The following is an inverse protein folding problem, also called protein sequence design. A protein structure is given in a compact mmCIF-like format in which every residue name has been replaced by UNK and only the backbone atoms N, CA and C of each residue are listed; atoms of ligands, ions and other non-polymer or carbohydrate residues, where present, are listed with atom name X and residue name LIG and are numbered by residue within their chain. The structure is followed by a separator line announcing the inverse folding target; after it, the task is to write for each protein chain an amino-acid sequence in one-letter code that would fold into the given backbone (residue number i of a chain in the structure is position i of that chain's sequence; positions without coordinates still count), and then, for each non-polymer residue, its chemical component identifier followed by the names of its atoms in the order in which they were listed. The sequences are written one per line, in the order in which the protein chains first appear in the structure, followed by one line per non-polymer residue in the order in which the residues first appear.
data_IF_892713684570
#
_entry.id   IF_892713684570
#
_cell.length_a   1.000
_cell.length_b   1.000
_cell.length_c   1.000
_cell.angle_alpha   90.00
_cell.angle_beta   90.00
_cell.angle_gamma   90.00
#
_symmetry.space_group_name_H-M   'P 1'
#
loop_
_entity.id
_entity.type
_entity.pdbx_description
1 polymer ?
#
# COMPACT_ATOMS: atom_id res chain seq x y z
N UNK A 1 17.43 -24.59 -2.69
CA UNK A 1 16.32 -24.93 -2.49
C UNK A 1 15.33 -23.87 -3.87
N UNK A 2 16.27 -23.63 -4.94
CA UNK A 2 15.57 -22.82 -6.72
C UNK A 2 15.52 -23.22 -7.45
N UNK A 3 15.50 -24.94 -7.41
CA UNK A 3 15.59 -25.94 -8.78
C UNK A 3 13.81 -26.35 -9.23
N UNK A 4 12.83 -25.73 -8.41
CA UNK A 4 11.48 -26.56 -9.23
C UNK A 4 10.93 -25.70 -9.76
N UNK A 5 10.50 -26.19 -11.17
CA UNK A 5 9.83 -25.42 -12.00
C UNK A 5 8.35 -25.41 -11.51
N UNK A 6 8.05 -25.27 -9.97
CA UNK A 6 6.69 -24.45 -9.50
C UNK A 6 6.63 -22.78 -9.41
N UNK A 7 7.79 -22.25 -9.99
CA UNK A 7 7.72 -21.19 -10.10
C UNK A 7 7.60 -20.64 -11.85
N UNK A 8 7.10 -21.54 -12.38
CA UNK A 8 6.68 -21.05 -14.15
C UNK A 8 5.43 -21.10 -13.60
N UNK A 9 4.66 -21.58 -12.73
CA UNK A 9 3.07 -21.25 -12.78
C UNK A 9 2.40 -19.81 -12.47
N UNK A 10 2.07 -19.22 -13.18
CA UNK A 10 1.06 -17.71 -13.11
C UNK A 10 0.65 -17.87 -11.31
N UNK A 11 -0.30 -18.71 -11.54
CA UNK A 11 -0.92 -19.12 -10.35
C UNK A 11 -0.65 -19.61 -8.59
N UNK A 12 0.78 -20.14 -8.92
CA UNK A 12 1.61 -20.24 -7.69
C UNK A 12 2.27 -18.74 -7.49
N UNK A 13 2.60 -18.00 -8.05
CA UNK A 13 3.51 -16.40 -8.23
C UNK A 13 2.19 -15.31 -7.45
N UNK A 14 0.84 -15.74 -7.70
CA UNK A 14 -0.36 -15.11 -7.26
C UNK A 14 -0.52 -15.23 -5.78
N UNK A 15 -0.79 -16.55 -5.96
CA UNK A 15 -1.08 -16.92 -3.96
C UNK A 15 0.35 -16.76 -3.15
N UNK A 16 1.62 -16.75 -3.64
CA UNK A 16 2.87 -16.27 -2.61
C UNK A 16 2.35 -14.53 -2.68
N UNK A 17 1.89 -13.63 -3.89
CA UNK A 17 1.64 -12.30 -3.73
C UNK A 17 0.62 -12.08 -3.05
N UNK A 18 -0.83 -12.49 -2.83
CA UNK A 18 -2.16 -12.51 -1.91
C UNK A 18 -1.70 -12.71 -0.86
N UNK A 19 -0.29 -14.05 -0.08
CA UNK A 19 -0.08 -14.31 1.52
C UNK A 19 1.02 -13.43 1.57
N UNK A 20 1.41 -12.69 0.82
CA UNK A 20 2.33 -11.48 1.35
C UNK A 20 2.00 -10.20 1.27
N UNK A 21 0.79 -10.31 0.75
CA UNK A 21 0.56 -8.82 0.83
C UNK A 21 -0.76 -8.80 2.04
N UNK A 22 -1.70 -10.00 2.52
CA UNK A 22 -2.00 -10.02 3.69
C UNK A 22 -1.00 -10.47 4.68
N UNK A 23 0.08 -10.08 4.74
CA UNK A 23 1.10 -10.45 6.14
C UNK A 23 1.33 -8.88 6.13
N UNK A 24 1.52 -8.14 5.00
CA UNK A 24 2.18 -6.72 5.33
C UNK A 24 0.62 -5.71 5.49
N UNK A 25 -0.26 -6.26 4.67
CA UNK A 25 -1.49 -5.32 5.15
C UNK A 25 -1.94 -5.70 6.84
N UNK A 26 -1.80 -7.21 7.09
CA UNK A 26 -1.81 -7.29 8.84
C UNK A 26 -1.08 -6.77 9.71
N UNK A 27 0.28 -6.59 9.11
CA UNK A 27 1.53 -5.54 9.32
C UNK A 27 1.36 -3.90 9.73
N UNK A 28 0.80 -3.61 8.83
CA UNK A 28 0.22 -2.26 8.80
C UNK A 28 -0.73 -2.05 9.28
N UNK A 29 -1.98 -2.64 9.25
CA UNK A 29 -3.41 -2.86 10.55
C UNK A 29 -3.12 -2.73 11.76
N UNK A 30 -1.95 -3.12 12.36
CA UNK A 30 -1.83 -2.82 13.85
C UNK A 30 -1.81 -1.59 14.25
N UNK A 31 -0.49 -0.81 13.89
CA UNK A 31 -0.32 0.44 14.04
C UNK A 31 -1.49 1.77 13.51
N UNK A 32 -2.42 1.05 12.57
CA UNK A 32 -3.24 1.55 12.13
C UNK A 32 -4.52 1.53 12.64
N UNK A 33 -4.68 0.11 13.46
CA UNK A 33 -5.82 0.10 14.86
C UNK A 33 -5.35 1.09 15.90
N UNK A 34 -4.33 1.09 16.19
CA UNK A 34 -3.94 2.02 17.30
C UNK A 34 -3.99 3.31 17.21
N UNK A 35 -3.84 3.90 16.30
CA UNK A 35 -4.25 5.36 16.01
C UNK A 35 -6.10 5.64 15.76
N UNK A 36 -6.17 4.67 15.01
CA UNK A 36 -8.25 4.73 15.77
C UNK A 36 -8.47 4.57 16.79
N UNK A 37 -8.52 3.48 17.74
CA UNK A 37 -8.52 3.70 18.84
C UNK A 37 -8.43 4.89 19.60
N UNK A 38 -6.83 5.34 19.84
CA UNK A 38 -7.06 6.76 20.01
C UNK A 38 -7.32 7.63 20.06
N UNK A 39 -7.64 7.89 18.54
CA UNK A 39 -8.47 8.85 17.98
C UNK A 39 -10.25 8.33 18.75
N UNK A 40 -10.69 7.50 18.97
CA UNK A 40 -11.96 7.53 19.07
C UNK A 40 -11.84 7.50 20.56
N UNK A 41 -10.86 7.39 21.58
CA UNK A 41 -10.69 7.70 23.12
C UNK A 41 -10.61 9.02 23.16
N UNK A 42 -10.11 10.05 22.27
CA UNK A 42 -9.61 11.38 22.08
C UNK A 42 -10.87 11.70 22.38
N UNK A 43 -11.73 11.14 21.06
CA UNK A 43 -13.22 11.89 21.06
C UNK A 43 -14.22 11.36 21.69
N UNK A 44 -13.98 10.80 22.60
CA UNK A 44 -14.93 10.38 23.79
C UNK A 44 -14.69 11.24 24.78
N UNK A 45 -13.44 11.21 25.25
CA UNK A 45 -12.57 13.00 25.96
C UNK A 45 -13.27 13.77 25.71
N UNK A 46 -13.20 14.09 24.84
CA UNK A 46 -13.21 15.20 24.35
C UNK A 46 -15.02 15.59 24.43
N UNK A 47 -15.85 14.68 24.59
CA UNK A 47 -17.18 14.90 24.51
C UNK A 47 -18.20 15.19 23.47
N UNK A 48 -16.86 14.73 22.22
CA UNK A 48 -18.11 14.64 21.26
C UNK A 48 -18.94 14.03 21.06
N UNK A 49 -20.37 14.11 20.99
CA UNK A 49 -21.17 14.24 20.65
C UNK A 49 -21.88 13.71 19.29
N UNK A 50 -21.36 13.48 18.61
CA UNK A 50 -21.38 12.97 17.15
C UNK A 50 -20.33 12.11 16.73
N UNK A 51 -19.98 10.86 16.50
CA UNK A 51 -19.26 9.81 15.69
C UNK A 51 -19.10 9.79 14.58
N UNK A 52 -20.38 10.46 13.49
CA UNK A 52 -20.25 10.51 12.62
C UNK A 52 -19.36 10.91 12.21
N UNK A 53 -18.80 12.50 12.81
CA UNK A 53 -17.89 13.08 11.75
C UNK A 53 -16.54 12.59 12.12
N UNK A 54 -16.03 11.71 12.99
CA UNK A 54 -14.84 10.90 12.76
C UNK A 54 -15.06 9.45 12.25
N UNK A 55 -16.21 9.11 11.74
CA UNK A 55 -16.26 8.24 10.62
C UNK A 55 -15.63 8.16 9.55
N UNK A 56 -15.17 9.31 8.68
CA UNK A 56 -14.47 9.98 7.01
C UNK A 56 -13.10 9.79 7.73
N UNK A 57 -12.67 9.74 8.67
CA UNK A 57 -11.27 10.05 9.16
C UNK A 57 -10.65 8.28 9.57
N UNK A 58 -11.49 7.93 9.90
CA UNK A 58 -11.42 6.26 10.22
C UNK A 58 -10.86 5.43 8.81
N UNK A 59 -12.25 5.84 7.97
CA UNK A 59 -12.38 5.29 6.73
C UNK A 59 -10.61 5.26 5.65
N UNK A 60 -10.55 7.06 5.85
CA UNK A 60 -9.44 7.27 5.06
C UNK A 60 -8.54 6.77 6.08
N UNK A 61 -8.19 6.51 7.62
CA UNK A 61 -6.86 5.97 7.52
C UNK A 61 -6.53 4.32 7.44
N UNK A 62 -7.98 3.40 7.18
CA UNK A 62 -7.90 2.24 6.65
C UNK A 62 -7.23 2.20 5.05
N UNK A 63 -8.26 3.18 4.33
CA UNK A 63 -7.77 3.64 2.61
C UNK A 63 -6.08 3.55 2.60
N UNK A 64 -5.80 4.65 3.14
CA UNK A 64 -4.28 4.81 3.28
C UNK A 64 -3.15 3.67 4.00
N UNK A 65 -3.77 3.48 4.77
CA UNK A 65 -2.77 1.92 5.35
C UNK A 65 -2.76 0.76 4.18
N UNK A 66 -3.69 0.68 3.88
CA UNK A 66 -4.33 -0.59 2.60
C UNK A 66 -3.20 0.21 1.30
N UNK A 67 -3.65 1.07 0.50
CA UNK A 67 -2.46 2.12 -0.14
C UNK A 67 -0.91 1.81 -0.04
N UNK A 68 -0.50 2.12 1.44
CA UNK A 68 1.06 2.23 1.40
C UNK A 68 1.41 0.39 1.71
N UNK A 69 0.73 -0.20 2.15
CA UNK A 69 0.73 -2.00 2.15
C UNK A 69 0.56 -2.15 0.54
N UNK A 70 0.06 -2.03 -0.89
CA UNK A 70 0.21 -2.15 -1.83
C UNK A 70 1.06 -2.19 -2.63
N UNK A 71 1.46 -0.26 -2.50
CA UNK A 71 2.60 -0.06 -3.26
C UNK A 71 3.90 -0.04 -2.75
N UNK A 72 4.12 -0.85 -1.34
CA UNK A 72 5.19 -1.51 -0.79
C UNK A 72 5.96 -2.68 -1.43
N UNK A 73 4.66 -3.39 -1.94
CA UNK A 73 4.84 -5.27 -1.96
C UNK A 73 5.20 -4.67 -3.96
N UNK A 74 4.37 -3.68 -4.51
CA UNK A 74 4.54 -3.49 -5.93
C UNK A 74 5.74 -2.99 -5.88
N UNK A 75 6.38 -2.03 -4.98
CA UNK A 75 7.87 -1.54 -5.20
C UNK A 75 8.76 -3.09 -5.21
N UNK A 76 8.38 -3.73 -4.11
CA UNK A 76 9.38 -4.86 -3.72
C UNK A 76 9.35 -5.87 -5.08
N UNK A 77 8.35 -6.21 -5.95
CA UNK A 77 7.63 -7.21 -6.72
C UNK A 77 8.40 -6.52 -8.11
N UNK A 78 8.76 -5.44 -8.77
CA UNK A 78 8.79 -4.51 -9.71
C UNK A 78 10.38 -4.33 -9.51
N UNK A 79 10.35 -3.32 -8.72
CA UNK A 79 12.10 -3.25 -8.88
C UNK A 79 13.19 -3.79 -8.25
N UNK A 80 12.47 -4.94 -7.76
CA UNK A 80 13.51 -6.24 -6.66
C UNK A 80 14.48 -5.30 -6.03
N UNK A 81 14.19 -3.96 -5.02
CA UNK A 81 15.76 -3.36 -4.25
C UNK A 81 16.63 -3.64 -4.04
N UNK A 82 16.82 -5.18 -3.68
CA UNK A 82 17.33 -5.46 -3.04
C UNK A 82 17.97 -6.93 -3.98
N UNK A 83 19.13 -6.65 -4.65
CA UNK A 83 20.28 -7.21 -4.72
C UNK A 83 21.20 -7.59 -3.61
N UNK A 84 22.17 -8.77 -3.71
CA UNK A 84 22.72 -9.44 -2.25
C UNK A 84 24.23 -8.21 -1.83
N UNK A 85 23.98 -7.02 -2.37
CA UNK A 85 24.65 -6.01 -1.42
C UNK A 85 24.30 -4.77 -1.11
N UNK A 86 22.87 -4.63 -0.60
CA UNK A 86 22.21 -3.92 -0.17
C UNK A 86 21.57 -2.47 -1.46
N UNK A 87 22.42 -2.05 -2.46
CA UNK A 87 22.49 -0.66 -3.03
C UNK A 87 21.15 -0.91 -3.95
N UNK A 88 20.78 0.49 -3.74
CA UNK A 88 19.62 0.85 -4.55
C UNK A 88 19.77 1.38 -6.33
N UNK A 89 19.94 0.27 -7.11
CA UNK A 89 20.74 0.53 -8.26
C UNK A 89 19.79 0.96 -9.32
N UNK A 90 18.15 1.07 -8.69
CA UNK A 90 16.89 1.25 -9.63
C UNK A 90 16.55 2.80 -9.43
N UNK A 91 16.93 3.67 -10.25
CA UNK A 91 16.33 5.12 -9.96
C UNK A 91 14.87 5.18 -10.44
N UNK A 92 14.27 4.68 -10.92
CA UNK A 92 13.00 4.52 -11.24
C UNK A 92 12.45 4.26 -9.48
N UNK A 93 12.74 3.31 -8.78
CA UNK A 93 12.38 3.66 -7.50
C UNK A 93 12.52 4.49 -6.61
N UNK A 94 13.22 5.22 -6.87
CA UNK A 94 13.47 6.68 -6.55
C UNK A 94 12.24 7.62 -6.70
N UNK A 95 12.49 7.51 -7.52
CA UNK A 95 11.57 8.30 -8.57
C UNK A 95 10.25 8.55 -8.03
N UNK A 96 9.38 7.12 -8.36
CA UNK A 96 7.91 6.33 -7.81
C UNK A 96 8.02 6.95 -6.69
N UNK A 97 8.90 6.23 -5.25
CA UNK A 97 8.89 6.98 -3.97
C UNK A 97 8.61 8.18 -3.76
N UNK A 98 9.59 9.34 -4.29
CA UNK A 98 9.45 10.44 -4.22
C UNK A 98 8.04 11.20 -4.86
N UNK A 99 7.57 10.60 -6.10
CA UNK A 99 6.25 10.87 -6.23
C UNK A 99 5.25 10.77 -5.61
N UNK A 100 4.87 9.88 -5.11
CA UNK A 100 3.68 9.28 -3.97
C UNK A 100 4.23 10.15 -2.85
N UNK A 101 5.44 10.15 -2.04
CA UNK A 101 5.85 11.28 -1.05
C UNK A 101 5.30 12.48 -1.34
N UNK A 102 5.74 13.11 -2.52
CA UNK A 102 5.14 14.50 -2.90
C UNK A 102 3.85 14.87 -2.69
N UNK A 103 2.76 13.45 -3.37
CA UNK A 103 1.88 13.16 -3.33
C UNK A 103 0.56 13.57 -2.18
N UNK A 104 1.19 12.67 -1.29
CA UNK A 104 1.20 13.05 0.27
C UNK A 104 1.30 13.66 0.95
N UNK A 105 2.37 14.46 0.58
CA UNK A 105 2.74 15.90 1.21
C UNK A 105 1.62 16.85 0.64
N UNK A 106 1.40 16.86 -0.16
CA UNK A 106 0.06 17.85 -1.18
C UNK A 106 -1.39 17.47 -0.52
N UNK A 107 -1.28 16.49 -0.23
CA UNK A 107 -2.96 16.23 0.50
C UNK A 107 -2.65 16.30 2.02
N UNK A 108 -1.19 16.59 2.48
CA UNK A 108 -1.01 17.10 3.76
C UNK A 108 -1.39 18.46 3.68
N UNK A 109 -1.35 19.34 2.80
CA UNK A 109 -1.70 20.64 2.40
C UNK A 109 -3.09 21.21 2.38
N UNK A 110 -3.97 20.17 1.59
CA UNK A 110 -4.99 20.49 1.14
C UNK A 110 -5.83 20.41 2.59
N UNK A 111 -6.03 21.48 3.53
CA UNK A 111 -7.36 21.71 4.29
C UNK A 111 -8.78 21.95 4.26
N UNK A 112 -8.94 20.28 3.38
CA UNK A 112 -10.62 19.90 2.83
C UNK A 112 -10.99 18.93 4.17
N UNK A 113 -12.20 18.59 4.41
CA UNK A 113 -12.85 17.82 5.42
C UNK A 113 -12.42 16.87 4.61
N UNK A 114 -12.38 15.91 5.84
CA UNK A 114 -11.83 14.13 5.15
C UNK A 114 -12.81 13.69 4.58
N UNK A 115 -14.46 14.07 4.75
CA UNK A 115 -15.69 13.56 3.57
C UNK A 115 -15.15 13.89 2.24
N UNK A 116 -14.78 15.15 2.20
CA UNK A 116 -15.04 14.98 0.12
C UNK A 116 -13.34 14.42 -0.30
N UNK A 117 -12.56 14.68 0.67
CA UNK A 117 -11.71 13.89 0.31
C UNK A 117 -11.14 12.13 0.60
N UNK A 118 -11.77 11.67 1.11
CA UNK A 118 -12.30 10.49 1.17
C UNK A 118 -12.63 9.32 -0.27
N UNK A 119 -13.62 9.95 -1.00
CA UNK A 119 -14.01 8.92 -2.16
C UNK A 119 -12.32 9.11 -2.90
N UNK A 120 -12.18 10.61 -3.14
CA UNK A 120 -10.72 10.27 -4.01
C UNK A 120 -9.91 9.99 -3.62
N UNK A 121 -9.21 9.61 -2.16
CA UNK A 121 -7.69 8.59 -1.66
C UNK A 121 -8.82 7.39 -2.29
N UNK A 122 -10.26 7.05 -1.96
CA UNK A 122 -10.51 5.90 -2.45
C UNK A 122 -10.52 5.21 -3.69
N UNK A 123 -10.93 5.87 -5.18
CA UNK A 123 -10.36 5.77 -5.83
C UNK A 123 -9.44 5.49 -6.45
N UNK A 124 -8.30 6.28 -6.25
CA UNK A 124 -6.78 6.71 -6.03
C UNK A 124 -6.24 5.43 -6.03
N UNK A 125 -6.14 5.01 -4.49
CA UNK A 125 -5.86 3.63 -3.89
C UNK A 125 -6.60 2.30 -4.96
N UNK A 126 -7.88 2.11 -4.92
CA UNK A 126 -8.50 1.56 -6.40
C UNK A 126 -7.53 1.43 -7.83
N UNK A 127 -7.47 2.13 -8.26
CA UNK A 127 -6.97 2.17 -9.66
C UNK A 127 -5.74 2.21 -9.18
N UNK A 128 -4.65 2.50 -8.28
CA UNK A 128 -3.26 2.19 -7.86
C UNK A 128 -2.94 0.71 -8.06
N UNK A 129 -3.98 -0.20 -7.03
CA UNK A 129 -3.98 -1.39 -6.49
C UNK A 129 -4.20 -2.34 -8.01
N UNK A 130 -5.29 -1.94 -8.71
CA UNK A 130 -5.66 -2.64 -10.03
C UNK A 130 -4.69 -2.34 -10.71
N UNK A 131 -3.40 -1.40 -11.23
CA UNK A 131 -2.22 -1.18 -11.61
C UNK A 131 -1.30 -2.04 -11.00
N UNK A 132 -1.31 -1.72 -9.59
CA UNK A 132 -0.36 -2.69 -9.20
C UNK A 132 -0.28 -4.42 -9.58
N UNK A 133 -1.68 -4.92 -9.60
CA UNK A 133 -2.15 -6.49 -9.72
C UNK A 133 -1.90 -6.48 -11.35
N UNK A 134 -2.37 -5.73 -12.11
CA UNK A 134 -2.31 -5.90 -13.41
C UNK A 134 -0.68 -5.86 -13.95
N UNK A 135 0.18 -5.03 -13.67
CA UNK A 135 1.86 -4.48 -13.52
C UNK A 135 2.27 -6.19 -12.96
N UNK A 136 2.36 -6.59 -12.14
CA UNK A 136 2.77 -8.20 -11.71
C UNK A 136 2.16 -8.86 -12.62
N UNK A 137 1.14 -9.62 -13.16
CA UNK A 137 0.07 -10.07 -13.94
C UNK A 137 1.05 -9.89 -15.07
N UNK A 138 1.16 -9.29 -15.84
CA UNK A 138 1.82 -8.60 -17.38
C UNK A 138 3.65 -8.71 -17.22
N UNK A 139 4.44 -8.53 -15.88
CA UNK A 139 6.12 -8.19 -16.05
C UNK A 139 6.29 -9.73 -15.39
N UNK A 140 5.68 -10.79 -14.67
CA UNK A 140 5.99 -11.48 -13.73
C UNK A 140 6.14 -12.77 -14.85
N UNK A 141 5.70 -13.13 -16.05
CA UNK A 141 6.23 -13.99 -17.16
C UNK A 141 7.60 -13.66 -17.85
N UNK A 142 8.29 -12.53 -18.01
CA UNK A 142 9.07 -11.14 -18.63
C UNK A 142 10.41 -11.51 -17.80
N UNK A 143 9.65 -10.91 -16.70
CA UNK A 143 11.14 -10.68 -15.49
C UNK A 143 12.04 -11.99 -15.20
N UNK A 144 11.68 -13.04 -15.41
CA UNK A 144 12.39 -14.52 -14.28
C UNK A 144 12.88 -14.78 -15.37
N UNK A 145 13.68 -14.73 -16.56
CA UNK A 145 14.51 -15.30 -17.18
C UNK A 145 16.03 -14.97 -16.71
N UNK A 146 16.00 -16.08 -15.78
CA UNK A 146 17.33 -16.55 -15.08
C UNK A 146 18.65 -16.12 -15.74
N UNK A 147 19.56 -15.84 -15.72
CA UNK A 147 21.34 -15.92 -16.91
C UNK A 147 21.81 -16.64 -15.43
#
# INVERSE_FOLDING_TARGET
MLNYGFYRQPKALLEMFTLRLKRIVIGNMIPTAAVIVGLLLLSTVSGARNYMEIMPVIFMLIALSLFFSIHYIFMYYIFQPYTSSMEVKNPFFSIINGLVYFLSYMALQIRTPAERFLPFIIVFSMLYALAAVTLVYKKAPQTFRVK
#
